data_IF_642877280380
#
_entry.id   IF_642877280380
#
_cell.length_a   1.000
_cell.length_b   1.000
_cell.length_c   1.000
_cell.angle_alpha   90.00
_cell.angle_beta   90.00
_cell.angle_gamma   90.00
#
_symmetry.space_group_name_H-M   'P 1'
#
loop_
_entity.id
_entity.type
_entity.pdbx_description
1 polymer ?
#
# COMPACT_ATOMS: atom_id res chain seq x y z
N UNK A 1 24.40 5.30 14.79
CA UNK A 1 23.53 5.34 15.91
C UNK A 1 22.68 6.15 16.19
N UNK A 2 21.85 6.23 15.55
CA UNK A 2 20.55 8.00 16.13
C UNK A 2 19.53 7.76 17.45
N UNK A 3 19.52 8.37 18.59
CA UNK A 3 18.84 8.40 19.27
C UNK A 3 17.53 8.51 19.75
N UNK A 4 17.46 7.59 19.87
CA UNK A 4 15.22 7.53 20.31
C UNK A 4 14.82 8.87 20.32
N UNK A 5 13.82 8.83 19.62
CA UNK A 5 12.85 9.96 19.62
C UNK A 5 12.16 10.29 20.80
N UNK A 6 12.12 11.30 21.58
CA UNK A 6 11.71 11.88 23.06
C UNK A 6 10.43 11.81 23.15
N UNK A 7 9.70 10.85 24.21
CA UNK A 7 8.51 10.53 24.20
C UNK A 7 7.65 11.53 24.44
N UNK A 8 7.97 12.82 24.28
CA UNK A 8 6.96 14.18 24.34
C UNK A 8 7.03 14.94 23.19
N UNK A 9 6.74 15.70 22.68
CA UNK A 9 6.50 16.34 21.66
C UNK A 9 6.25 17.63 22.52
N UNK A 10 7.36 18.21 22.97
CA UNK A 10 6.76 20.06 23.78
C UNK A 10 6.12 20.62 22.33
N UNK A 11 5.11 20.36 23.26
CA UNK A 11 4.60 21.48 22.26
C UNK A 11 5.15 23.01 22.38
N UNK A 12 5.57 23.28 21.60
CA UNK A 12 5.87 25.36 21.40
C UNK A 12 4.80 26.09 21.91
N UNK A 13 4.84 26.86 22.74
CA UNK A 13 4.26 27.52 23.39
C UNK A 13 3.66 28.12 22.13
N UNK A 14 2.41 28.75 21.78
CA UNK A 14 2.16 29.63 20.64
C UNK A 14 2.65 30.48 20.43
N UNK A 15 2.95 31.08 19.26
CA UNK A 15 4.00 32.58 19.39
C UNK A 15 2.96 33.69 20.08
N UNK A 16 3.37 34.33 21.24
CA UNK A 16 2.48 35.45 21.75
C UNK A 16 2.59 36.37 20.81
N UNK A 17 1.97 36.09 19.80
CA UNK A 17 1.30 37.40 18.93
C UNK A 17 0.06 37.91 19.65
N UNK A 18 0.27 39.12 19.55
CA UNK A 18 -1.24 40.35 19.86
C UNK A 18 -2.29 39.92 19.07
N UNK A 19 -2.95 38.13 19.02
CA UNK A 19 -4.47 38.11 18.95
C UNK A 19 -5.09 38.61 20.41
N UNK A 20 -5.04 39.91 20.93
CA UNK A 20 -5.49 40.17 21.88
C UNK A 20 -7.38 39.85 20.88
N UNK A 21 -8.39 39.33 21.68
CA UNK A 21 -9.34 39.38 22.07
C UNK A 21 -10.19 38.96 20.75
N UNK A 22 -9.31 37.78 19.83
CA UNK A 22 -10.35 36.84 19.32
C UNK A 22 -11.83 36.21 19.78
N UNK A 23 -12.55 36.96 19.95
CA UNK A 23 -14.21 36.68 20.19
C UNK A 23 -14.52 35.29 19.79
N UNK A 24 -14.48 34.60 20.16
CA UNK A 24 -14.50 33.15 20.30
C UNK A 24 -16.32 32.99 19.94
N UNK A 25 -17.25 33.07 18.75
CA UNK A 25 -18.40 33.37 18.54
C UNK A 25 -18.72 31.98 18.43
N UNK A 26 -19.54 31.35 19.27
CA UNK A 26 -20.56 30.29 19.70
C UNK A 26 -21.41 30.48 18.99
N UNK A 27 -21.58 29.77 17.48
CA UNK A 27 -22.68 29.75 17.09
C UNK A 27 -23.53 28.25 17.07
N UNK A 28 -24.81 28.29 17.91
CA UNK A 28 -25.77 27.27 18.13
C UNK A 28 -25.86 26.56 17.17
N UNK A 29 -26.39 26.82 15.87
CA UNK A 29 -26.32 25.91 14.56
C UNK A 29 -24.98 25.33 14.49
N UNK A 30 -24.06 25.86 14.33
CA UNK A 30 -22.73 25.12 13.81
C UNK A 30 -22.34 24.13 15.27
N UNK A 31 -22.98 24.72 16.18
CA UNK A 31 -22.83 23.49 17.49
C UNK A 31 -23.41 22.32 17.58
N UNK A 32 -24.65 22.31 17.23
CA UNK A 32 -26.29 21.48 16.92
C UNK A 32 -25.52 20.77 15.76
N UNK A 33 -24.99 21.50 14.47
CA UNK A 33 -25.00 20.10 13.35
C UNK A 33 -23.63 19.73 13.83
N UNK A 34 -22.55 19.87 14.77
CA UNK A 34 -21.38 19.41 15.16
C UNK A 34 -21.83 18.37 16.17
N UNK A 35 -22.85 18.28 16.96
CA UNK A 35 -23.02 17.44 17.66
C UNK A 35 -24.07 16.24 17.08
N UNK A 36 -24.45 16.34 15.86
CA UNK A 36 -25.54 15.52 15.32
C UNK A 36 -24.33 14.59 14.13
N UNK A 37 -23.78 15.83 13.24
CA UNK A 37 -23.45 15.44 11.90
C UNK A 37 -22.13 14.25 12.05
N UNK A 38 -22.10 13.59 13.06
CA UNK A 38 -20.83 12.66 13.45
C UNK A 38 -21.03 11.69 12.14
N UNK A 39 -21.85 10.88 11.14
CA UNK A 39 -21.59 10.53 10.06
C UNK A 39 -21.14 11.33 9.60
N UNK A 40 -21.49 12.53 9.05
CA UNK A 40 -21.58 13.50 8.04
C UNK A 40 -19.42 13.84 8.20
N UNK A 41 -19.02 14.20 9.57
CA UNK A 41 -18.12 13.95 9.24
C UNK A 41 -17.04 12.82 9.53
N UNK A 42 -17.63 11.42 9.39
CA UNK A 42 -16.88 10.46 9.57
C UNK A 42 -16.56 10.32 8.19
N UNK A 43 -17.70 10.24 7.02
CA UNK A 43 -17.60 10.44 5.70
C UNK A 43 -16.51 11.32 5.22
N UNK A 44 -16.69 12.87 5.51
CA UNK A 44 -15.86 13.72 5.07
C UNK A 44 -14.11 13.50 5.37
N UNK A 45 -14.33 12.52 6.50
CA UNK A 45 -12.75 12.13 6.80
C UNK A 45 -12.52 11.15 6.31
N UNK A 46 -13.20 9.99 5.98
CA UNK A 46 -13.17 9.43 4.65
C UNK A 46 -12.85 9.48 3.36
N UNK A 47 -13.30 10.54 3.12
CA UNK A 47 -12.85 11.22 1.45
C UNK A 47 -11.97 11.87 1.45
N UNK A 48 -11.26 13.02 2.14
CA UNK A 48 -10.53 13.22 2.58
C UNK A 48 -9.00 12.51 2.31
N UNK A 49 -9.27 11.55 3.17
CA UNK A 49 -8.36 10.51 3.34
C UNK A 49 -7.74 9.68 1.81
N UNK A 50 -8.96 9.86 1.04
CA UNK A 50 -9.51 9.02 0.23
C UNK A 50 -8.63 9.89 -1.28
N UNK A 51 -8.91 11.13 -1.04
CA UNK A 51 -8.59 12.67 -2.17
C UNK A 51 -6.66 12.45 -0.95
N UNK A 52 -6.41 12.83 -0.15
CA UNK A 52 -4.79 12.59 -0.01
C UNK A 52 -3.74 11.52 -0.83
N UNK A 53 -4.94 9.97 -0.80
CA UNK A 53 -4.52 9.07 -1.54
C UNK A 53 -4.30 9.34 -3.09
N UNK A 54 -5.34 9.48 -3.52
CA UNK A 54 -5.23 10.13 -5.07
C UNK A 54 -4.20 10.84 -5.10
N UNK A 55 -4.15 12.03 -4.94
CA UNK A 55 -3.22 13.30 -4.72
C UNK A 55 -1.74 12.30 -4.96
N UNK A 56 -1.30 12.05 -3.93
CA UNK A 56 0.33 11.28 -3.97
C UNK A 56 0.09 10.32 -4.75
N UNK A 57 -0.71 9.34 -5.24
CA UNK A 57 -0.24 8.55 -6.19
C UNK A 57 -0.03 9.53 -7.84
N UNK A 58 -0.82 10.36 -7.71
CA UNK A 58 -1.27 11.39 -9.34
C UNK A 58 0.04 11.58 -9.16
N UNK A 59 1.02 12.22 -8.28
CA UNK A 59 2.44 13.13 -7.53
C UNK A 59 3.44 12.17 -8.08
N UNK A 60 3.23 10.61 -7.18
CA UNK A 60 4.21 9.74 -7.42
C UNK A 60 4.29 9.14 -9.10
N UNK A 61 3.56 8.52 -9.73
CA UNK A 61 3.22 8.14 -10.85
C UNK A 61 3.94 9.78 -12.21
N UNK A 62 3.69 11.23 -11.65
CA UNK A 62 4.24 12.33 -12.41
C UNK A 62 5.64 11.88 -12.34
N UNK A 63 6.10 12.09 -11.02
CA UNK A 63 7.62 11.39 -10.76
C UNK A 63 7.97 10.14 -11.09
N UNK A 64 7.45 9.51 -11.41
CA UNK A 64 8.52 8.49 -11.69
C UNK A 64 8.47 8.43 -13.33
N UNK A 65 7.16 9.18 -13.79
CA UNK A 65 7.34 9.13 -15.54
C UNK A 65 7.76 10.20 -15.80
N UNK A 66 8.24 11.66 -15.11
CA UNK A 66 9.46 12.44 -15.31
C UNK A 66 11.15 11.15 -15.02
N UNK A 67 11.73 10.69 -14.10
CA UNK A 67 12.52 9.78 -13.93
C UNK A 67 12.35 9.14 -15.03
N UNK A 68 11.66 8.32 -15.98
CA UNK A 68 11.83 7.30 -17.10
C UNK A 68 12.27 8.46 -17.98
N UNK A 69 11.49 9.69 -18.25
CA UNK A 69 12.11 10.53 -19.70
C UNK A 69 13.70 11.15 -19.55
N UNK A 70 13.95 11.27 -18.32
CA UNK A 70 15.14 11.30 -18.05
C UNK A 70 16.23 10.95 -17.95
N UNK A 71 16.07 9.64 -17.49
CA UNK A 71 16.76 8.57 -17.91
C UNK A 71 17.18 7.93 -19.32
N UNK A 72 15.84 8.04 -20.26
CA UNK A 72 15.95 8.09 -21.47
C UNK A 72 16.74 9.10 -22.14
N UNK A 73 16.72 9.97 -21.40
CA UNK A 73 17.24 11.60 -22.18
C UNK A 73 18.91 11.39 -21.68
N UNK A 74 19.44 10.95 -20.66
CA UNK A 74 20.61 10.65 -20.33
C UNK A 74 21.24 9.76 -20.66
N UNK A 75 20.09 8.56 -21.51
CA UNK A 75 20.79 7.37 -22.35
C UNK A 75 21.14 7.77 -23.66
N UNK A 76 20.21 8.34 -24.33
CA UNK A 76 20.20 9.18 -25.60
C UNK A 76 21.35 10.08 -25.58
N UNK A 77 21.83 10.66 -24.66
CA UNK A 77 22.83 11.58 -24.55
C UNK A 77 24.12 11.02 -24.22
N UNK A 78 24.12 9.55 -23.69
CA UNK A 78 25.46 8.70 -23.46
C UNK A 78 25.58 8.24 -24.72
N UNK A 79 24.92 7.91 -25.54
CA UNK A 79 24.86 7.01 -27.23
C UNK A 79 25.38 8.23 -27.53
N UNK A 80 24.65 9.45 -27.78
CA UNK A 80 25.61 10.68 -28.81
C UNK A 80 26.90 10.67 -28.90
N UNK A 81 27.21 10.94 -27.47
CA UNK A 81 28.30 11.02 -27.22
C UNK A 81 29.47 9.58 -27.57
N UNK A 82 29.08 8.77 -27.00
CA UNK A 82 29.89 7.29 -27.37
C UNK A 82 29.80 7.54 -29.37
N UNK A 83 28.95 7.78 -29.65
CA UNK A 83 29.07 7.23 -31.56
C UNK A 83 29.98 8.73 -32.01
N UNK A 84 30.06 10.11 -31.51
CA UNK A 84 30.25 11.14 -32.01
C UNK A 84 31.88 10.72 -31.47
N UNK A 85 32.18 10.20 -30.19
CA UNK A 85 33.50 9.55 -29.85
C UNK A 85 34.49 8.92 -30.53
N UNK A 86 33.36 7.93 -31.12
CA UNK A 86 33.84 6.76 -32.30
C UNK A 86 34.29 7.49 -33.72
N UNK A 87 33.10 7.78 -34.16
CA UNK A 87 33.71 8.80 -35.26
C UNK A 87 34.40 9.89 -35.50
N UNK A 88 35.00 10.57 -34.32
CA UNK A 88 36.58 11.43 -34.16
C UNK A 88 37.46 9.94 -34.17
N UNK A 89 37.25 8.90 -33.34
CA UNK A 89 38.31 7.99 -33.43
C UNK A 89 38.57 7.56 -35.16
N UNK A 90 37.64 7.27 -36.02
CA UNK A 90 37.22 6.73 -36.82
C UNK A 90 38.44 8.03 -38.12
N UNK A 91 37.64 9.23 -37.81
CA UNK A 91 38.10 10.30 -38.75
C UNK A 91 39.55 10.65 -38.12
N UNK A 92 40.08 10.86 -37.04
CA UNK A 92 41.73 11.00 -36.67
C UNK A 92 42.61 9.97 -37.47
N UNK A 93 42.45 9.23 -37.90
CA UNK A 93 42.94 8.28 -39.34
C UNK A 93 42.85 9.10 -40.53
N UNK A 94 42.42 9.88 -40.48
CA UNK A 94 42.29 10.32 -41.71
C UNK A 94 42.95 12.48 -41.95
N UNK A 95 42.32 13.09 -40.41
CA UNK A 95 42.87 14.30 -40.28
C UNK A 95 44.02 14.19 -39.48
N UNK A 96 45.29 14.08 -39.85
CA UNK A 96 46.20 14.72 -39.05
C UNK A 96 46.43 16.01 -39.38
N UNK A 97 46.25 16.88 -40.01
CA UNK A 97 46.20 18.09 -40.56
C UNK A 97 45.15 19.28 -39.96
N UNK A 98 44.60 18.96 -39.31
CA UNK A 98 43.14 20.46 -38.73
C UNK A 98 42.99 20.22 -37.28
N UNK A 99 44.25 20.87 -36.40
CA UNK A 99 44.02 21.99 -35.79
C UNK A 99 43.22 22.97 -36.12
N UNK A 100 42.02 23.12 -35.89
CA UNK A 100 41.64 24.61 -35.20
C UNK A 100 39.97 24.65 -34.65
N UNK A 101 40.31 25.23 -33.42
CA UNK A 101 39.43 26.29 -32.93
C UNK A 101 38.65 26.20 -33.65
N UNK A 102 36.90 25.70 -33.06
CA UNK A 102 35.97 25.86 -33.00
C UNK A 102 35.42 26.11 -31.91
N UNK A 103 35.53 27.31 -31.24
CA UNK A 103 34.94 27.97 -31.06
C UNK A 103 32.99 28.54 -31.53
N UNK A 104 32.59 27.46 -32.23
CA UNK A 104 31.32 27.24 -32.53
C UNK A 104 30.47 27.58 -31.33
N UNK A 105 30.28 29.28 -31.27
CA UNK A 105 28.75 29.93 -30.85
C UNK A 105 27.83 29.36 -31.76
N UNK A 106 27.12 28.00 -31.45
CA UNK A 106 26.34 28.06 -32.29
C UNK A 106 24.99 28.75 -31.97
N UNK A 107 24.63 29.19 -32.95
CA UNK A 107 23.09 30.07 -33.17
C UNK A 107 22.16 29.98 -32.25
N UNK A 108 21.70 30.17 -31.29
CA UNK A 108 20.37 29.80 -30.13
C UNK A 108 19.69 29.00 -31.05
N UNK A 109 19.62 27.08 -30.25
CA UNK A 109 18.01 26.28 -30.67
C UNK A 109 17.35 27.23 -29.58
N UNK A 110 16.75 28.52 -30.09
CA UNK A 110 15.79 29.22 -29.42
C UNK A 110 14.27 28.15 -30.53
N UNK A 111 14.44 27.07 -29.93
CA UNK A 111 13.31 26.04 -30.49
C UNK A 111 12.16 25.47 -29.27
N UNK A 112 11.07 26.47 -28.83
CA UNK A 112 10.54 26.17 -27.92
C UNK A 112 10.75 26.75 -26.00
N UNK A 113 11.31 27.92 -26.18
CA UNK A 113 10.92 28.44 -24.52
C UNK A 113 9.76 29.45 -24.75
N UNK A 114 8.67 29.11 -25.13
CA UNK A 114 7.50 29.42 -24.92
C UNK A 114 6.63 28.43 -23.87
N UNK A 115 6.73 29.18 -22.21
CA UNK A 115 6.10 29.44 -21.37
C UNK A 115 4.69 29.03 -21.56
N UNK A 116 3.96 27.61 -22.04
CA UNK A 116 3.16 27.38 -22.06
C UNK A 116 2.78 26.17 -20.98
N UNK A 117 2.44 26.77 -20.18
CA UNK A 117 1.71 25.94 -18.92
C UNK A 117 -0.28 25.92 -19.32
N UNK A 118 -0.80 25.40 -20.38
CA UNK A 118 -1.91 25.63 -20.72
C UNK A 118 -1.90 23.90 -21.68
N UNK A 119 -2.56 23.07 -20.78
CA UNK A 119 -3.52 21.89 -21.91
C UNK A 119 -3.45 22.19 -23.41
N UNK A 120 -1.98 20.74 -23.49
CA UNK A 120 -1.61 20.22 -24.82
C UNK A 120 -2.40 18.55 -24.82
N UNK A 121 -3.03 18.44 -24.11
CA UNK A 121 -3.50 16.89 -24.23
C UNK A 121 -4.91 16.37 -24.90
N UNK A 122 -5.21 17.59 -25.86
CA UNK A 122 -6.12 17.14 -27.02
C UNK A 122 -6.43 17.35 -28.33
N UNK A 123 -5.33 17.34 -28.71
CA UNK A 123 -4.86 17.78 -30.59
C UNK A 123 -3.58 17.08 -31.11
N UNK A 124 -3.73 15.51 -31.01
CA UNK A 124 -2.89 15.15 -31.36
C UNK A 124 -3.10 13.33 -31.95
N UNK A 125 -4.25 13.29 -32.59
CA UNK A 125 -5.19 12.12 -32.94
C UNK A 125 -5.51 12.38 -34.25
N UNK A 126 -4.35 13.18 -34.98
CA UNK A 126 -5.21 13.21 -36.62
C UNK A 126 -3.96 12.44 -37.18
N UNK A 127 -2.95 11.66 -37.42
CA UNK A 127 -1.83 11.59 -38.30
C UNK A 127 -1.68 10.07 -37.93
N UNK A 128 -1.82 9.00 -38.89
CA UNK A 128 -1.62 7.94 -39.64
C UNK A 128 -1.00 7.03 -38.38
N UNK A 129 -1.61 6.30 -37.78
CA UNK A 129 -1.43 4.58 -37.56
C UNK A 129 -2.03 3.66 -37.79
N UNK A 130 -2.40 3.15 -39.56
CA UNK A 130 -2.69 2.13 -39.90
C UNK A 130 -2.10 1.22 -39.22
N UNK A 131 -3.84 1.03 -37.76
CA UNK A 131 -3.88 -0.13 -37.14
C UNK A 131 -4.20 -1.89 -37.41
N UNK A 132 -2.91 -2.40 -38.10
CA UNK A 132 -3.38 -3.75 -38.70
C UNK A 132 -3.36 -4.41 -37.13
N UNK A 133 -4.26 -5.03 -36.84
CA UNK A 133 -4.74 -5.60 -35.24
C UNK A 133 -4.04 -6.92 -35.80
N UNK A 134 -2.97 -7.61 -35.86
CA UNK A 134 -2.20 -8.73 -35.96
C UNK A 134 -3.24 -9.59 -34.84
N UNK A 135 -4.18 -10.29 -34.99
CA UNK A 135 -5.18 -11.02 -34.06
C UNK A 135 -4.23 -11.98 -34.18
N UNK A 136 -3.28 -12.45 -33.09
CA UNK A 136 -2.19 -13.82 -32.90
C UNK A 136 -3.16 -15.15 -32.59
N UNK A 137 -3.14 -15.56 -33.78
CA UNK A 137 -4.30 -16.57 -34.21
C UNK A 137 -4.20 -17.72 -32.48
N UNK A 138 -2.61 -17.91 -32.00
CA UNK A 138 -2.14 -18.39 -31.09
C UNK A 138 -3.33 -18.25 -29.14
N UNK A 139 -3.78 -16.92 -29.51
CA UNK A 139 -4.65 -16.31 -28.48
C UNK A 139 -6.23 -16.93 -28.36
N UNK A 140 -6.77 -17.50 -28.92
CA UNK A 140 -7.83 -17.66 -28.77
C UNK A 140 -8.40 -18.56 -27.87
N UNK A 141 -8.27 -17.77 -26.54
CA UNK A 141 -9.63 -18.72 -25.60
C UNK A 141 -10.75 -19.48 -26.16
N UNK A 142 -10.61 -20.82 -26.55
CA UNK A 142 -12.45 -21.07 -26.64
C UNK A 142 -13.49 -21.14 -25.24
N UNK A 143 -14.12 -20.30 -25.49
CA UNK A 143 -15.59 -20.24 -24.33
C UNK A 143 -16.49 -21.00 -24.79
N UNK A 144 -16.39 -22.10 -23.81
CA UNK A 144 -17.98 -23.53 -23.65
C UNK A 144 -19.47 -22.65 -22.96
N UNK A 145 -20.17 -22.56 -23.71
CA UNK A 145 -21.24 -22.38 -23.10
C UNK A 145 -22.06 -23.74 -23.01
N UNK A 146 -21.61 -23.85 -21.47
CA UNK A 146 -22.49 -25.17 -21.11
C UNK A 146 -24.34 -24.56 -20.18
N UNK A 147 -25.10 -25.45 -20.86
CA UNK A 147 -26.30 -25.02 -19.93
C UNK A 147 -26.27 -25.48 -19.00
N UNK A 148 -25.93 -24.12 -17.85
CA UNK A 148 -26.46 -25.21 -16.43
C UNK A 148 -27.81 -25.24 -15.89
N UNK A 149 -28.33 -26.11 -15.85
CA UNK A 149 -29.49 -26.72 -15.43
C UNK A 149 -29.59 -25.95 -13.85
N UNK A 150 -30.65 -24.71 -13.53
CA UNK A 150 -30.66 -24.29 -12.38
C UNK A 150 -31.70 -24.92 -11.93
N UNK A 151 -31.12 -26.22 -10.99
CA UNK A 151 -32.09 -27.34 -10.22
C UNK A 151 -32.60 -26.13 -8.97
N UNK A 152 -33.90 -25.47 -8.92
CA UNK A 152 -34.07 -25.10 -8.36
C UNK A 152 -34.56 -25.96 -6.64
N UNK A 153 -33.56 -25.82 -6.55
CA UNK A 153 -33.77 -26.95 -5.22
C UNK A 153 -34.20 -25.69 -3.97
N UNK A 154 -35.09 -25.35 -4.13
CA UNK A 154 -35.41 -24.40 -2.80
C UNK A 154 -36.14 -25.02 -2.12
N UNK A 155 -35.86 -25.70 -0.76
CA UNK A 155 -36.34 -26.75 0.29
C UNK A 155 -35.67 -26.37 1.23
N UNK A 156 -35.92 -25.55 2.22
CA UNK A 156 -36.25 -25.69 3.78
C UNK A 156 -35.41 -25.76 4.95
N UNK A 157 -35.56 -24.74 5.56
CA UNK A 157 -34.87 -24.94 7.15
C UNK A 157 -33.71 -24.27 7.44
N UNK A 158 -33.49 -23.71 8.56
CA UNK A 158 -32.08 -23.08 9.27
C UNK A 158 -32.24 -22.09 9.81
N UNK A 159 -33.52 -21.26 10.58
CA UNK A 159 -33.00 -19.93 11.41
C UNK A 159 -32.40 -20.41 12.74
N UNK A 160 -31.23 -19.66 13.31
CA UNK A 160 -30.87 -19.05 14.52
C UNK A 160 -31.69 -18.47 15.36
N UNK A 161 -32.76 -19.00 16.13
CA UNK A 161 -33.10 -18.01 17.11
C UNK A 161 -31.86 -17.55 17.88
N UNK A 162 -31.99 -16.50 18.65
CA UNK A 162 -30.98 -15.90 19.95
C UNK A 162 -31.12 -16.76 21.53
N UNK A 163 -30.50 -17.60 21.42
CA UNK A 163 -30.25 -18.39 23.20
C UNK A 163 -30.29 -17.02 24.01
N UNK A 164 -30.56 -16.76 25.19
CA UNK A 164 -30.66 -15.84 25.81
C UNK A 164 -29.65 -17.01 27.15
N UNK A 165 -28.45 -17.04 27.62
CA UNK A 165 -28.09 -17.73 28.51
C UNK A 165 -27.62 -16.86 30.07
N UNK A 166 -28.45 -17.36 30.81
CA UNK A 166 -28.20 -16.48 32.39
C UNK A 166 -26.75 -16.71 32.81
N UNK A 167 -26.28 -16.25 33.27
CA UNK A 167 -24.61 -16.16 34.29
C UNK A 167 -25.20 -16.16 35.50
N UNK A 168 -25.85 -17.20 35.80
CA UNK A 168 -25.52 -17.26 37.15
C UNK A 168 -24.41 -17.51 38.17
N UNK A 169 -23.80 -16.84 39.19
CA UNK A 169 -22.80 -16.49 40.03
C UNK A 169 -22.57 -17.67 40.86
N UNK A 170 -21.45 -18.16 40.21
CA UNK A 170 -20.68 -18.96 40.91
C UNK A 170 -19.54 -19.08 42.22
N UNK A 171 -19.45 -18.09 43.24
CA UNK A 171 -18.10 -17.66 44.26
C UNK A 171 -18.38 -19.54 44.97
N UNK A 172 -16.98 -19.91 44.68
CA UNK A 172 -17.01 -21.06 45.12
C UNK A 172 -15.21 -21.17 45.91
N UNK A 173 -15.17 -19.96 46.94
CA UNK A 173 -13.97 -20.40 47.71
C UNK A 173 -13.80 -22.07 47.70
N UNK A 174 -12.11 -22.14 47.55
CA UNK A 174 -11.67 -23.66 47.39
C UNK A 174 -10.26 -23.41 48.56
N UNK A 175 -10.76 -23.62 49.99
CA UNK A 175 -10.02 -23.71 51.23
C UNK A 175 -9.15 -25.01 50.58
N UNK A 176 -7.73 -24.57 50.27
CA UNK A 176 -6.91 -25.69 49.95
C UNK A 176 -5.92 -25.67 51.17
N UNK A 177 -5.65 -27.05 52.11
CA UNK A 177 -5.08 -27.39 52.98
C UNK A 177 -3.48 -27.57 52.88
N UNK A 178 -2.66 -26.94 53.72
CA UNK A 178 -1.55 -27.32 53.64
C UNK A 178 -1.06 -28.32 54.19
N UNK A 179 0.21 -29.03 52.99
CA UNK A 179 0.63 -30.24 53.60
C UNK A 179 2.07 -29.72 53.36
N UNK A 180 2.98 -29.68 53.75
CA UNK A 180 4.50 -29.49 53.80
C UNK A 180 5.00 -30.60 53.17
N UNK A 181 5.74 -30.33 51.73
CA UNK A 181 6.49 -31.55 50.94
C UNK A 181 7.60 -31.34 50.99
N UNK A 182 9.03 -32.10 51.32
CA UNK A 182 10.96 -31.77 51.41
C UNK A 182 10.83 -30.72 50.08
N UNK A 183 12.13 -30.30 50.63
CA UNK A 183 12.62 -29.05 49.68
C UNK A 183 13.37 -29.69 48.57
N UNK A 184 12.99 -29.00 47.69
CA UNK A 184 13.90 -29.72 46.40
C UNK A 184 14.36 -27.92 45.95
N UNK A 185 15.54 -27.61 45.34
CA UNK A 185 16.17 -26.61 45.15
C UNK A 185 15.62 -26.17 43.72
N UNK A 186 14.20 -25.65 43.55
CA UNK A 186 13.66 -25.05 42.34
C UNK A 186 14.76 -23.61 42.11
N UNK A 187 15.65 -23.49 41.16
CA UNK A 187 16.26 -22.76 39.89
C UNK A 187 15.05 -22.03 39.37
N UNK A 188 14.92 -20.85 39.96
CA UNK A 188 14.31 -19.63 39.93
C UNK A 188 13.98 -19.48 38.01
N UNK A 189 13.04 -20.66 37.88
CA UNK A 189 12.40 -20.40 36.44
C UNK A 189 11.67 -18.83 36.54
N UNK A 190 11.98 -17.92 35.29
CA UNK A 190 11.27 -16.39 35.42
C UNK A 190 10.00 -17.08 34.79
N UNK A 191 9.03 -16.13 35.85
CA UNK A 191 7.71 -16.00 35.61
C UNK A 191 7.18 -15.34 34.05
N UNK A 192 6.95 -15.99 33.07
CA UNK A 192 5.93 -15.39 31.92
C UNK A 192 5.72 -14.38 32.03
N UNK A 193 5.53 -13.10 31.75
CA UNK A 193 4.84 -11.94 31.63
C UNK A 193 3.45 -12.50 31.52
N UNK A 194 2.30 -12.25 31.52
CA UNK A 194 0.92 -12.62 31.59
C UNK A 194 0.54 -11.68 30.09
N UNK A 195 0.93 -12.03 29.22
CA UNK A 195 -0.24 -11.43 27.59
C UNK A 195 -1.09 -10.85 27.85
N UNK A 196 -0.87 -9.63 27.58
CA UNK A 196 -1.81 -8.52 27.85
C UNK A 196 -2.82 -8.87 26.82
N UNK A 197 -4.35 -9.31 26.97
CA UNK A 197 -5.08 -9.75 25.94
C UNK A 197 -5.01 -8.36 24.90
N UNK A 198 -4.62 -8.32 24.16
CA UNK A 198 -4.45 -7.21 22.85
C UNK A 198 -5.34 -8.20 21.59
N UNK A 199 -6.57 -7.65 21.16
CA UNK A 199 -6.90 -8.35 20.21
C UNK A 199 -6.01 -8.03 18.96
N UNK A 200 -5.73 -9.29 18.45
CA UNK A 200 -5.16 -9.03 17.36
C UNK A 200 -5.37 -8.29 16.33
N UNK A 201 -4.62 -7.91 15.54
CA UNK A 201 -5.14 -6.65 13.95
C UNK A 201 -5.85 -8.06 13.52
N UNK A 202 -6.80 -7.06 12.84
CA UNK A 202 -7.50 -7.78 11.58
C UNK A 202 -6.20 -8.86 10.54
N UNK A 203 -5.37 -7.82 10.47
CA UNK A 203 -4.47 -8.64 9.41
C UNK A 203 -3.33 -9.78 10.40
N UNK A 204 -3.21 -10.04 11.52
CA UNK A 204 -2.78 -10.79 12.61
C UNK A 204 -3.93 -11.77 12.73
N UNK A 205 -5.24 -11.87 12.30
CA UNK A 205 -5.88 -12.72 12.99
C UNK A 205 -6.25 -13.72 11.72
N UNK A 206 -6.04 -12.86 10.20
CA UNK A 206 -5.77 -13.46 8.71
C UNK A 206 -4.50 -14.41 8.99
N UNK A 207 -3.86 -13.95 9.34
CA UNK A 207 -2.09 -15.05 9.03
C UNK A 207 -2.60 -15.59 10.44
N UNK A 208 -2.87 -15.69 11.71
CA UNK A 208 -3.47 -16.64 12.36
C UNK A 208 -3.96 -18.05 11.52
N UNK A 209 -5.54 -17.39 11.17
CA UNK A 209 -6.52 -18.23 10.85
C UNK A 209 -5.48 -19.13 9.54
N UNK A 210 -4.73 -18.78 8.74
CA UNK A 210 -4.60 -19.24 7.64
C UNK A 210 -3.24 -20.73 8.05
N UNK A 211 -2.51 -19.61 8.93
CA UNK A 211 -1.39 -20.81 9.48
C UNK A 211 -1.74 -21.78 10.23
N UNK A 212 -3.05 -21.69 10.63
CA UNK A 212 -3.91 -22.71 11.67
C UNK A 212 -4.52 -23.25 10.38
N UNK A 213 -5.47 -23.15 8.94
CA UNK A 213 -5.47 -24.05 7.79
C UNK A 213 -4.28 -25.05 7.15
N UNK A 214 -3.53 -23.97 7.71
CA UNK A 214 -2.07 -24.54 6.77
C UNK A 214 -1.42 -25.83 7.70
N UNK A 215 -1.77 -25.61 8.87
CA UNK A 215 -1.31 -27.23 9.77
C UNK A 215 -2.14 -28.19 10.03
N UNK A 216 -3.33 -27.40 9.78
CA UNK A 216 -4.79 -28.74 9.55
C UNK A 216 -4.13 -29.55 8.23
N UNK A 217 -4.33 -28.74 7.47
CA UNK A 217 -4.02 -29.33 6.05
C UNK A 217 -3.01 -30.46 5.85
N UNK A 218 -1.51 -29.51 6.56
CA UNK A 218 -0.47 -31.07 6.68
C UNK A 218 -0.58 -31.96 7.69
N UNK A 219 -1.55 -31.92 8.33
CA UNK A 219 -1.88 -32.64 9.54
C UNK A 219 -3.20 -33.88 8.92
N UNK A 220 -4.12 -33.22 7.79
CA UNK A 220 -4.89 -34.64 6.97
C UNK A 220 -3.81 -34.83 6.07
N UNK A 221 -3.06 -34.01 5.10
CA UNK A 221 -2.10 -35.12 4.14
C UNK A 221 -1.02 -36.54 4.86
N UNK A 222 -0.83 -36.02 5.96
CA UNK A 222 0.20 -37.06 6.72
C UNK A 222 -0.95 -38.44 6.92
N UNK A 223 -1.88 -38.06 7.69
CA UNK A 223 -3.10 -38.94 7.81
C UNK A 223 -3.69 -39.99 6.96
N UNK A 224 -3.72 -38.82 5.60
CA UNK A 224 -4.21 -39.79 4.26
C UNK A 224 -2.73 -40.63 3.82
N UNK A 225 -1.38 -40.20 4.05
CA UNK A 225 -0.30 -40.83 3.57
C UNK A 225 0.07 -42.24 4.42
N UNK A 226 -0.25 -42.07 5.71
CA UNK A 226 0.09 -43.60 6.67
C UNK A 226 -0.94 -43.85 6.25
N UNK A 227 -2.42 -43.46 6.48
CA UNK A 227 -3.61 -44.78 6.20
C UNK A 227 -4.02 -45.08 5.25
N UNK A 228 -2.88 -44.72 4.12
CA UNK A 228 -2.54 -45.80 2.96
C UNK A 228 -2.01 -46.56 3.18
N UNK A 229 -0.88 -47.15 4.14
CA UNK A 229 0.29 -48.12 4.15
C UNK A 229 -0.85 -49.21 5.23
N UNK A 230 -2.31 -49.36 5.43
CA UNK A 230 -2.71 -50.72 5.94
C UNK A 230 -4.19 -50.62 5.76
N UNK A 231 -4.08 -51.81 4.38
CA UNK A 231 -4.60 -52.08 3.70
C UNK A 231 -4.19 -53.61 2.78
#
# INVERSE_FOLDING_TARGET
MGLPAPKRRRLHPPPRSSASDAVITFDTTARHDYLTGFHKRKQARIQHAREIAARRAKDERLRERKEMRERRRQDLDRHVREFNAELRKQNLDLDQDHDEDDEDELPGWEGTATNDETNADEEADERTGEEDEYVDEEKYTTVTVSAMTFSDDNDEEGTPSPTAGQNAGNDVSSQRRNLPGPEHQREKRTKKKKKTFRYESKAERLATRLEQKRKSRAARARREKDGGRGR
#
